data_IF_371610060527
#
_entry.id   IF_371610060527
#
_cell.length_a   1.000
_cell.length_b   1.000
_cell.length_c   1.000
_cell.angle_alpha   90.00
_cell.angle_beta   90.00
_cell.angle_gamma   90.00
#
_symmetry.space_group_name_H-M   'P 1'
#
loop_
_entity.id
_entity.type
_entity.pdbx_description
1 polymer ?
#
# COMPACT_ATOMS: atom_id res chain seq x y z
N UNK A 1 0.73 -38.67 54.58
CA UNK A 1 0.20 -38.49 52.80
C UNK A 1 1.05 -37.16 52.31
N UNK A 2 1.89 -37.29 51.47
CA UNK A 2 2.51 -35.98 50.82
C UNK A 2 2.09 -35.66 49.62
N UNK A 3 1.41 -34.57 49.52
CA UNK A 3 0.47 -34.50 48.21
C UNK A 3 1.50 -33.41 47.24
N UNK A 4 1.86 -34.40 45.99
CA UNK A 4 2.64 -33.58 44.99
C UNK A 4 1.19 -32.74 44.51
N UNK A 5 2.01 -31.02 43.76
CA UNK A 5 0.85 -30.52 42.78
C UNK A 5 1.14 -31.02 41.19
N UNK A 6 0.51 -31.08 40.63
CA UNK A 6 0.39 -31.45 39.59
C UNK A 6 0.39 -30.09 38.45
N UNK A 7 1.77 -29.46 37.74
CA UNK A 7 1.39 -28.38 37.26
C UNK A 7 1.64 -28.84 35.75
N UNK A 8 -0.29 -27.87 35.26
CA UNK A 8 -0.71 -28.35 34.08
C UNK A 8 0.35 -27.42 32.83
N UNK A 9 1.15 -28.18 32.33
CA UNK A 9 1.62 -27.19 30.99
C UNK A 9 0.56 -26.75 29.94
N UNK A 10 0.20 -25.93 30.24
CA UNK A 10 -0.82 -24.81 28.89
C UNK A 10 0.18 -24.82 28.11
N UNK A 11 0.47 -25.55 26.85
CA UNK A 11 1.27 -25.20 25.85
C UNK A 11 0.09 -23.91 24.86
N UNK A 12 0.45 -22.84 25.57
CA UNK A 12 0.25 -22.02 24.34
C UNK A 12 0.50 -21.90 22.42
N UNK A 13 -0.26 -22.51 22.04
CA UNK A 13 0.24 -22.70 20.60
C UNK A 13 -0.66 -21.24 20.04
N UNK A 14 1.31 -20.68 19.52
CA UNK A 14 1.00 -19.67 19.22
C UNK A 14 1.05 -19.81 17.54
N UNK A 15 -0.03 -19.39 17.47
CA UNK A 15 -0.67 -19.31 15.57
C UNK A 15 -0.13 -18.09 15.04
N UNK A 16 1.36 -18.39 14.12
CA UNK A 16 1.74 -17.89 13.47
C UNK A 16 1.68 -17.51 12.16
N UNK A 17 0.59 -17.11 12.06
CA UNK A 17 0.09 -16.68 10.96
C UNK A 17 0.85 -16.27 9.33
N UNK A 18 1.38 -17.07 8.67
CA UNK A 18 2.01 -16.48 7.62
C UNK A 18 1.62 -14.99 7.40
N UNK A 19 2.57 -14.01 7.37
CA UNK A 19 2.80 -12.75 6.67
C UNK A 19 2.31 -12.83 5.27
N UNK A 20 1.21 -12.34 4.83
CA UNK A 20 0.76 -12.69 3.99
C UNK A 20 1.29 -11.28 2.57
N UNK A 21 1.82 -12.08 1.96
CA UNK A 21 2.66 -11.29 0.97
C UNK A 21 1.50 -9.97 0.18
N UNK A 22 1.83 -8.96 0.50
CA UNK A 22 1.20 -7.84 -0.46
C UNK A 22 1.08 -8.09 -1.63
N UNK A 23 -0.49 -7.45 -2.20
CA UNK A 23 -0.56 -8.46 -4.20
C UNK A 23 0.03 -6.81 -4.64
N UNK A 24 1.16 -7.19 -5.04
CA UNK A 24 1.39 -5.37 -5.76
C UNK A 24 0.87 -5.20 -7.64
N UNK A 25 0.34 -4.54 -7.87
CA UNK A 25 -0.05 -4.93 -9.48
C UNK A 25 0.47 -3.68 -9.78
N UNK A 26 1.59 -3.77 -11.46
CA UNK A 26 2.38 -2.90 -12.17
C UNK A 26 1.26 -1.72 -12.86
N UNK A 27 1.61 -0.90 -12.88
CA UNK A 27 1.12 0.46 -13.56
C UNK A 27 2.26 1.06 -14.45
N UNK A 28 3.90 0.96 -14.53
CA UNK A 28 4.42 1.67 -15.73
C UNK A 28 5.01 -0.14 -16.28
N UNK A 29 5.47 0.04 -17.15
CA UNK A 29 6.84 -0.42 -17.94
C UNK A 29 7.98 -0.95 -16.94
N UNK A 30 8.66 -1.52 -17.08
CA UNK A 30 9.88 -1.58 -16.54
C UNK A 30 10.93 -0.75 -17.18
N UNK A 31 11.80 0.27 -16.60
CA UNK A 31 12.87 1.47 -17.39
C UNK A 31 13.69 -0.19 -17.51
N UNK A 32 14.89 0.64 -18.05
CA UNK A 32 16.21 -0.02 -18.89
C UNK A 32 17.23 -0.84 -17.63
N UNK A 33 16.85 -0.04 -16.35
CA UNK A 33 17.60 -0.71 -15.37
C UNK A 33 16.44 -1.45 -14.43
N UNK A 34 15.34 -1.91 -14.78
CA UNK A 34 14.57 -3.16 -14.03
C UNK A 34 13.47 -2.59 -13.27
N UNK A 35 13.83 -1.19 -13.10
CA UNK A 35 12.41 -0.59 -12.08
C UNK A 35 11.84 -0.38 -12.79
N UNK A 36 10.24 -0.61 -11.90
CA UNK A 36 8.93 -0.65 -11.99
C UNK A 36 8.01 0.04 -11.40
N UNK A 37 7.24 0.83 -11.38
CA UNK A 37 6.07 1.19 -10.40
C UNK A 37 4.88 0.32 -10.36
N UNK A 38 4.84 0.12 -9.06
CA UNK A 38 3.08 -0.98 -9.44
C UNK A 38 2.54 0.03 -7.70
N UNK A 39 1.01 -0.66 -7.93
CA UNK A 39 0.46 -0.52 -6.36
C UNK A 39 -0.07 -1.43 -5.54
N UNK A 40 -0.32 -1.45 -4.40
CA UNK A 40 -0.58 -2.33 -3.39
C UNK A 40 -2.07 -2.50 -3.49
N UNK A 41 -2.35 -4.03 -4.21
CA UNK A 41 -4.23 -4.11 -4.04
C UNK A 41 -4.49 -3.99 -2.45
N UNK A 42 -3.90 -4.55 -1.84
CA UNK A 42 -4.37 -5.18 -0.18
C UNK A 42 -4.40 -3.64 0.56
N UNK A 43 -3.41 -2.75 0.25
CA UNK A 43 -3.87 -1.52 1.07
C UNK A 43 -4.86 -0.56 0.54
N UNK A 44 -4.83 -1.49 -0.89
CA UNK A 44 -5.99 -0.12 -1.68
C UNK A 44 -7.58 -0.18 -1.14
N UNK A 45 -8.35 1.17 -0.78
CA UNK A 45 -9.65 1.17 -0.58
C UNK A 45 -10.35 2.12 -1.35
N UNK A 46 -11.65 2.32 -0.98
CA UNK A 46 -12.87 3.55 -1.36
C UNK A 46 -12.71 4.11 -0.31
N UNK A 47 -12.37 5.22 -0.08
CA UNK A 47 -12.80 6.16 1.29
C UNK A 47 -14.31 6.50 1.38
N UNK A 48 -14.87 6.42 2.37
CA UNK A 48 -16.39 6.33 2.46
C UNK A 48 -17.00 7.89 2.27
N UNK A 49 -15.70 8.54 3.42
CA UNK A 49 -15.89 10.44 3.16
C UNK A 49 -15.97 11.16 2.20
N UNK A 50 -15.14 10.96 1.20
CA UNK A 50 -14.67 11.51 -0.16
C UNK A 50 -15.01 11.16 -1.34
N UNK A 51 -15.30 9.34 -1.46
CA UNK A 51 -15.89 8.41 -2.36
C UNK A 51 -14.43 8.27 -3.03
N UNK A 52 -13.19 8.77 -2.88
CA UNK A 52 -11.90 9.01 -3.96
C UNK A 52 -11.21 7.20 -3.21
N UNK A 53 -10.67 6.48 -4.24
CA UNK A 53 -9.50 5.28 -4.12
C UNK A 53 -8.37 5.61 -3.53
N UNK A 54 -8.32 5.24 -2.27
CA UNK A 54 -6.72 5.18 -1.96
C UNK A 54 -6.26 3.96 -2.14
N UNK A 55 -4.93 4.82 -2.69
CA UNK A 55 -3.89 3.68 -2.72
C UNK A 55 -2.43 3.52 -2.23
N UNK A 56 -1.82 3.02 -2.32
CA UNK A 56 0.18 2.92 -1.77
C UNK A 56 0.60 2.55 -2.76
N UNK A 57 1.44 3.39 -3.77
CA UNK A 57 2.55 2.61 -4.39
C UNK A 57 4.39 3.01 -4.13
N UNK A 58 4.48 1.94 -4.63
CA UNK A 58 5.96 1.55 -4.66
C UNK A 58 7.04 1.59 -5.81
N UNK A 59 8.35 2.06 -5.99
CA UNK A 59 9.17 1.77 -7.41
C UNK A 59 10.03 0.47 -6.65
N UNK A 60 9.95 -0.42 -7.48
CA UNK A 60 11.07 -1.78 -7.40
C UNK A 60 11.61 -2.29 -8.19
N UNK A 61 12.79 -2.87 -8.08
CA UNK A 61 13.15 -3.57 -9.11
C UNK A 61 12.72 -4.77 -9.50
N UNK A 62 12.39 -5.53 -11.10
CA UNK A 62 11.63 -6.48 -10.99
C UNK A 62 12.95 -7.42 -10.74
N UNK A 63 12.53 -8.52 -10.31
CA UNK A 63 12.81 -10.28 -9.84
C UNK A 63 13.90 -9.94 -8.76
N UNK A 64 13.67 -8.73 -7.72
CA UNK A 64 14.56 -8.74 -6.72
C UNK A 64 13.62 -9.15 -5.50
N UNK A 65 14.27 -9.66 -4.17
CA UNK A 65 13.76 -9.58 -3.09
C UNK A 65 14.12 -8.93 -1.70
N UNK A 66 12.79 -8.33 -0.86
CA UNK A 66 11.79 -7.72 -1.33
C UNK A 66 11.65 -7.59 -2.62
N UNK A 67 10.78 -7.43 -3.23
CA UNK A 67 10.79 -7.04 -4.85
C UNK A 67 10.50 -5.49 -4.54
N UNK A 68 9.69 -5.20 -3.71
CA UNK A 68 8.63 -4.10 -3.09
C UNK A 68 8.65 -3.40 -1.89
N UNK A 69 8.65 -2.61 -1.44
CA UNK A 69 8.87 -2.16 -0.23
C UNK A 69 7.89 -1.15 0.37
N UNK A 70 8.08 -0.51 1.42
CA UNK A 70 9.20 -0.80 2.43
C UNK A 70 8.29 -2.67 2.93
N UNK A 71 9.12 -3.54 3.22
CA UNK A 71 8.90 -4.93 4.01
C UNK A 71 8.71 -5.48 5.71
N UNK A 72 7.93 -4.24 5.96
CA UNK A 72 7.35 -3.73 7.14
C UNK A 72 7.18 -2.42 7.54
N UNK A 73 6.18 -2.14 8.66
CA UNK A 73 5.79 -0.41 8.91
C UNK A 73 6.85 0.07 9.62
N UNK A 74 7.52 0.75 9.23
CA UNK A 74 8.87 1.71 9.58
C UNK A 74 9.91 1.07 8.91
N UNK A 75 10.14 -0.05 7.84
CA UNK A 75 11.12 -0.04 7.32
C UNK A 75 11.79 0.81 6.25
N UNK A 76 13.18 0.60 6.01
CA UNK A 76 13.60 1.52 5.31
C UNK A 76 13.86 0.92 3.96
N UNK A 77 13.33 0.50 2.98
CA UNK A 77 13.35 -0.34 1.82
C UNK A 77 12.74 -0.41 1.15
N UNK A 78 11.90 0.89 1.23
CA UNK A 78 10.92 0.94 -0.22
C UNK A 78 10.77 2.74 -0.31
N UNK A 79 10.68 2.77 -1.58
CA UNK A 79 10.52 4.27 -2.10
C UNK A 79 8.72 4.50 -2.79
N UNK A 80 7.80 5.04 -2.21
CA UNK A 80 6.71 5.10 -2.55
C UNK A 80 5.98 6.44 -2.18
N UNK A 81 4.77 6.54 -2.37
CA UNK A 81 3.56 7.37 -2.23
C UNK A 81 2.00 6.72 -1.92
N UNK A 82 1.72 7.54 -1.31
CA UNK A 82 0.16 7.53 -1.18
C UNK A 82 -0.59 8.21 -1.91
N UNK A 83 -1.91 8.04 -2.36
CA UNK A 83 -2.75 9.14 -3.36
C UNK A 83 -3.77 8.81 -3.05
N UNK A 84 -4.91 9.71 -2.99
CA UNK A 84 -5.88 9.31 -3.08
C UNK A 84 -7.02 10.07 -4.48
N UNK A 85 -7.62 8.82 -5.22
CA UNK A 85 -7.59 9.16 -6.46
C UNK A 85 -9.22 9.32 -6.89
N UNK A 86 -9.68 10.48 -7.37
CA UNK A 86 -11.09 10.76 -8.15
C UNK A 86 -11.15 10.15 -9.58
N UNK A 87 -11.74 9.01 -9.68
CA UNK A 87 -11.56 8.16 -10.88
C UNK A 87 -12.47 8.86 -11.97
N UNK A 88 -13.84 9.75 -11.62
CA UNK A 88 -14.83 10.14 -12.47
C UNK A 88 -13.84 11.96 -12.60
N UNK A 89 -13.43 12.60 -11.88
CA UNK A 89 -12.45 13.99 -11.88
C UNK A 89 -11.20 13.73 -12.94
N UNK A 90 -10.94 12.22 -12.79
CA UNK A 90 -9.38 12.13 -13.45
C UNK A 90 -8.58 12.99 -12.51
N UNK A 91 -8.62 13.14 -11.33
CA UNK A 91 -7.45 13.78 -10.67
C UNK A 91 -7.47 13.30 -9.19
N UNK A 92 -6.37 13.52 -8.43
CA UNK A 92 -5.93 12.74 -7.52
C UNK A 92 -5.24 13.88 -6.35
N UNK A 93 -5.12 13.38 -5.20
CA UNK A 93 -4.48 13.95 -3.93
C UNK A 93 -3.27 12.91 -3.43
N UNK A 94 -2.22 14.05 -3.70
CA UNK A 94 -0.84 13.39 -2.75
C UNK A 94 -1.06 13.40 -1.05
N UNK A 95 -1.37 12.29 -0.78
CA UNK A 95 -1.85 11.75 1.07
C UNK A 95 -0.45 11.58 1.68
N UNK A 96 0.86 11.77 1.12
CA UNK A 96 2.45 11.13 1.30
C UNK A 96 3.03 10.32 0.82
N UNK A 97 4.14 10.67 1.23
CA UNK A 97 5.50 9.95 0.78
C UNK A 97 6.57 9.61 1.76
N UNK A 98 6.90 8.02 1.42
CA UNK A 98 8.19 7.20 2.19
C UNK A 98 9.15 7.05 1.16
N UNK A 99 10.52 6.53 1.81
CA UNK A 99 11.56 6.28 1.92
C UNK A 99 12.48 5.89 2.72
N UNK A 100 13.42 5.05 2.87
CA UNK A 100 14.60 4.85 3.36
C UNK A 100 15.21 5.69 4.59
N UNK A 101 14.72 6.67 4.46
CA UNK A 101 14.98 7.89 5.39
C UNK A 101 14.28 8.94 5.59
N UNK A 102 12.93 8.56 5.67
CA UNK A 102 11.16 9.31 5.45
C UNK A 102 10.27 7.91 5.77
N UNK A 103 10.05 7.83 7.16
CA UNK A 103 8.95 7.25 7.88
C UNK A 103 7.34 7.60 6.67
N UNK A 104 6.43 7.02 6.46
CA UNK A 104 5.42 7.29 5.84
C UNK A 104 4.92 8.19 6.93
N UNK A 105 3.93 9.30 6.65
CA UNK A 105 3.40 9.60 6.99
C UNK A 105 1.73 10.66 6.38
N UNK A 106 1.16 10.23 6.70
CA UNK A 106 -0.35 10.64 5.94
C UNK A 106 -1.07 11.71 6.54
N UNK A 107 -1.05 12.94 5.63
CA UNK A 107 -1.68 14.20 6.03
C UNK A 107 -2.94 13.97 6.66
N UNK A 108 -3.55 14.66 8.14
CA UNK A 108 -4.64 14.22 8.52
C UNK A 108 -5.77 15.15 8.16
N UNK A 109 -5.07 15.93 7.44
CA UNK A 109 -6.24 16.88 6.63
C UNK A 109 -6.20 16.70 5.04
N UNK A 110 -5.66 15.10 4.76
CA UNK A 110 -6.03 15.64 3.03
C UNK A 110 -7.09 15.39 2.19
N UNK A 111 -8.57 15.38 2.89
CA UNK A 111 -9.40 15.75 2.01
C UNK A 111 -10.11 16.77 1.80
N UNK A 112 -9.53 18.04 2.51
CA UNK A 112 -9.58 19.05 2.26
C UNK A 112 -8.78 19.71 1.16
N UNK A 113 -7.32 18.91 0.83
CA UNK A 113 -6.42 19.14 0.05
C UNK A 113 -6.70 19.48 -1.40
N UNK A 114 -6.16 20.37 -2.11
CA UNK A 114 -6.73 20.27 -3.50
C UNK A 114 -6.10 19.45 -4.52
N UNK A 115 -7.11 18.96 -4.76
CA UNK A 115 -6.26 17.79 -6.00
C UNK A 115 -5.41 18.09 -7.32
N UNK A 116 -4.80 17.52 -7.27
CA UNK A 116 -4.32 17.55 -8.61
C UNK A 116 -4.47 16.99 -9.69
N UNK A 117 -4.44 17.62 -11.15
CA UNK A 117 -4.96 16.69 -12.37
C UNK A 117 -3.90 15.70 -12.86
N UNK A 118 -4.50 14.31 -13.09
CA UNK A 118 -3.56 13.23 -13.46
C UNK A 118 -3.02 13.00 -14.38
N UNK A 119 -2.31 13.84 -15.24
CA UNK A 119 -1.96 14.67 -16.62
C UNK A 119 -0.71 13.98 -16.61
N UNK A 120 0.16 13.54 -15.82
CA UNK A 120 1.69 12.97 -16.45
C UNK A 120 1.33 11.52 -16.81
N UNK A 121 2.27 11.17 -17.74
CA UNK A 121 1.90 9.39 -18.00
C UNK A 121 1.61 8.44 -16.65
N UNK A 122 2.58 8.63 -15.97
CA UNK A 122 2.35 7.52 -14.78
C UNK A 122 1.10 7.66 -14.40
N UNK A 123 0.84 9.02 -13.71
CA UNK A 123 -0.21 9.65 -12.89
C UNK A 123 -1.72 8.58 -13.82
N UNK A 124 -1.45 9.04 -15.10
CA UNK A 124 -2.33 8.68 -16.33
C UNK A 124 -2.54 6.98 -16.35
N UNK A 125 -1.25 6.63 -16.18
CA UNK A 125 -1.43 4.97 -15.84
C UNK A 125 -1.97 4.30 -14.55
N UNK A 126 -1.28 4.88 -13.52
CA UNK A 126 -2.08 4.68 -12.42
C UNK A 126 -3.52 4.56 -11.93
N UNK A 127 -4.11 5.98 -12.87
CA UNK A 127 -5.51 6.02 -12.96
C UNK A 127 -6.38 5.28 -13.54
N UNK A 128 -6.05 4.45 -14.57
CA UNK A 128 -6.56 3.78 -15.68
C UNK A 128 -6.33 2.25 -14.78
N UNK A 129 -5.28 1.73 -14.46
CA UNK A 129 -5.12 0.49 -13.51
C UNK A 129 -6.17 0.17 -12.21
N UNK A 130 -6.31 1.48 -11.40
CA UNK A 130 -6.86 1.43 -10.28
C UNK A 130 -8.12 1.80 -10.40
N UNK A 131 -8.54 2.70 -11.86
CA UNK A 131 -10.17 2.68 -11.94
C UNK A 131 -10.53 1.79 -12.80
N UNK A 132 -10.14 0.98 -13.46
CA UNK A 132 -10.51 -0.26 -14.05
C UNK A 132 -11.30 -1.21 -13.05
N UNK A 133 -11.08 -0.56 -11.45
CA UNK A 133 -11.19 -1.95 -11.07
C UNK A 133 -12.32 -1.28 -9.66
N UNK A 134 -12.97 -0.02 -9.72
CA UNK A 134 -13.09 0.87 -8.89
C UNK A 134 -14.07 0.62 -8.12
N UNK A 135 -14.91 -0.65 -8.28
CA UNK A 135 -16.34 -1.04 -8.20
C UNK A 135 -15.99 -2.56 -7.02
N UNK A 136 -14.66 -2.80 -7.35
CA UNK A 136 -13.64 -4.02 -6.33
C UNK A 136 -13.10 -3.70 -5.09
N UNK A 137 -13.04 -2.77 -5.06
CA UNK A 137 -12.29 -2.38 -3.74
C UNK A 137 -13.12 -2.17 -2.51
N UNK A 138 -12.52 -2.12 -1.26
CA UNK A 138 -13.67 -2.10 -0.11
C UNK A 138 -13.50 -0.58 0.50
N UNK A 139 -14.87 -0.30 1.04
CA UNK A 139 -15.17 0.63 1.74
C UNK A 139 -14.66 1.00 3.33
N UNK A 140 -13.72 1.97 3.25
CA UNK A 140 -13.30 2.14 4.94
C UNK A 140 -13.93 3.53 4.75
#
# INVERSE_FOLDING_TARGET
MRRAPVIAALSALAFALPAVAETWTPYTEPTDKGLQWSFDRDYSYRDAASGRIVVMTAIGKVGATPRMGPSAPGAADGVGFVYALDCKARNLIPMGSYSPKKPLEIASGWRGEAAKKADGSDDAALMRQVCSAEGAYPTK
#
